data_IF_129587101848
#
_entry.id   IF_129587101848
#
_cell.length_a   1.000
_cell.length_b   1.000
_cell.length_c   1.000
_cell.angle_alpha   90.00
_cell.angle_beta   90.00
_cell.angle_gamma   90.00
#
_symmetry.space_group_name_H-M   'P 1'
#
loop_
_entity.id
_entity.type
_entity.pdbx_description
1 polymer ?
#
# COMPACT_ATOMS: atom_id res chain seq x y z
N UNK A 1 10.00 -33.78 8.71
CA UNK A 1 8.69 -33.28 8.90
C UNK A 1 9.82 -31.73 8.75
N UNK A 2 9.60 -31.12 7.27
CA UNK A 2 10.04 -29.68 7.29
C UNK A 2 9.53 -29.06 8.73
N UNK A 3 9.83 -28.03 9.40
CA UNK A 3 9.26 -26.93 9.93
C UNK A 3 7.89 -26.12 9.52
N UNK A 4 6.66 -25.46 9.72
CA UNK A 4 5.69 -25.55 9.62
C UNK A 4 5.84 -24.03 8.94
N UNK A 5 5.53 -23.43 7.61
CA UNK A 5 5.70 -21.91 6.98
C UNK A 5 4.85 -21.38 6.99
N UNK A 6 5.16 -20.08 6.85
CA UNK A 6 3.56 -19.26 7.09
C UNK A 6 3.56 -18.88 5.64
N UNK A 7 1.93 -18.58 5.95
CA UNK A 7 1.60 -18.10 3.94
C UNK A 7 2.16 -17.55 3.35
N UNK A 8 2.76 -15.76 4.09
CA UNK A 8 3.61 -15.37 3.19
C UNK A 8 5.20 -16.03 2.48
N UNK A 9 5.54 -16.90 3.20
CA UNK A 9 7.17 -17.08 2.91
C UNK A 9 6.75 -18.48 2.06
N UNK A 10 5.38 -19.15 1.96
CA UNK A 10 5.10 -20.07 0.93
C UNK A 10 4.63 -19.42 -0.41
N UNK A 11 3.87 -18.00 -0.28
CA UNK A 11 3.44 -17.29 -1.23
C UNK A 11 4.23 -16.75 -2.44
N UNK A 12 5.51 -16.32 -1.47
CA UNK A 12 6.79 -15.97 -2.20
C UNK A 12 7.83 -16.87 -3.14
N UNK A 13 7.14 -18.08 -2.71
CA UNK A 13 7.86 -19.17 -3.65
C UNK A 13 6.85 -19.32 -5.23
N UNK A 14 5.98 -19.09 -5.09
CA UNK A 14 5.06 -19.07 -6.29
C UNK A 14 5.04 -17.98 -7.37
N UNK A 15 4.61 -18.43 -8.45
CA UNK A 15 5.12 -17.68 -9.66
C UNK A 15 3.52 -17.39 -9.79
N UNK A 16 2.57 -17.20 -9.21
CA UNK A 16 1.86 -16.37 -9.16
C UNK A 16 1.52 -14.89 -8.62
N UNK A 17 2.75 -15.21 -6.84
CA UNK A 17 2.64 -13.98 -6.17
C UNK A 17 3.55 -13.38 -7.12
N UNK A 18 4.69 -13.71 -7.81
CA UNK A 18 5.35 -13.12 -8.73
C UNK A 18 4.94 -12.26 -9.97
N UNK A 19 3.94 -13.21 -10.55
CA UNK A 19 3.30 -12.47 -11.86
C UNK A 19 2.88 -11.24 -11.09
N UNK A 20 1.94 -11.43 -9.91
CA UNK A 20 0.71 -10.27 -9.47
C UNK A 20 1.72 -9.36 -9.12
N UNK A 21 2.79 -9.35 -8.55
CA UNK A 21 3.79 -8.30 -7.98
C UNK A 21 3.60 -7.66 -9.30
N UNK A 22 4.28 -8.43 -10.19
CA UNK A 22 5.19 -7.33 -11.58
C UNK A 22 4.12 -6.31 -12.25
N UNK A 23 2.81 -7.20 -12.42
CA UNK A 23 1.78 -7.02 -12.90
C UNK A 23 1.05 -5.77 -12.23
N UNK A 24 1.08 -5.65 -10.71
CA UNK A 24 0.81 -4.47 -9.90
C UNK A 24 1.79 -3.33 -10.30
N UNK A 25 2.96 -3.65 -10.65
CA UNK A 25 4.29 -2.64 -11.01
C UNK A 25 4.29 -1.93 -11.77
N UNK A 26 3.98 -2.66 -13.32
CA UNK A 26 3.70 -2.07 -14.61
C UNK A 26 2.66 -1.60 -14.36
N UNK A 27 1.41 -1.57 -13.73
CA UNK A 27 0.04 -1.21 -13.76
C UNK A 27 -0.03 0.49 -13.36
N UNK A 28 0.97 0.64 -12.01
CA UNK A 28 0.79 1.72 -11.36
C UNK A 28 1.88 3.09 -12.96
N UNK A 29 2.81 1.73 -13.28
CA UNK A 29 3.50 2.66 -14.50
C UNK A 29 2.85 3.33 -15.52
N UNK A 30 2.01 2.35 -16.41
CA UNK A 30 0.76 2.57 -16.80
C UNK A 30 -0.02 4.05 -16.68
N UNK A 31 -0.13 3.30 -15.65
CA UNK A 31 -1.24 4.37 -14.86
C UNK A 31 -1.33 5.56 -15.00
N UNK A 32 0.26 6.35 -14.45
CA UNK A 32 0.42 7.30 -14.42
C UNK A 32 1.11 7.36 -16.28
N UNK A 33 1.55 6.75 -16.55
CA UNK A 33 1.81 7.38 -18.18
C UNK A 33 0.55 8.19 -19.08
N UNK A 34 -0.87 7.05 -18.51
CA UNK A 34 -2.37 7.70 -18.36
C UNK A 34 -2.50 9.19 -18.23
N UNK A 35 -2.18 9.17 -16.96
CA UNK A 35 -2.45 10.29 -16.21
C UNK A 35 -1.78 11.47 -16.34
N UNK A 36 -0.23 11.09 -17.05
CA UNK A 36 0.39 12.75 -17.74
C UNK A 36 0.11 12.63 -19.24
N UNK A 37 0.06 11.69 -19.99
CA UNK A 37 0.04 12.14 -21.50
C UNK A 37 -1.52 12.12 -22.45
N UNK A 38 -2.51 11.25 -21.15
CA UNK A 38 -3.68 11.62 -22.08
C UNK A 38 -4.47 12.97 -21.48
N UNK A 39 -5.39 13.71 -22.36
CA UNK A 39 -5.77 14.84 -21.71
C UNK A 39 -7.29 14.72 -21.25
N UNK A 40 -6.73 14.81 -20.00
CA UNK A 40 -7.90 14.36 -18.98
C UNK A 40 -8.75 14.75 -18.09
N UNK A 41 -9.85 15.57 -18.68
CA UNK A 41 -9.82 17.26 -18.16
C UNK A 41 -10.16 17.46 -16.00
N UNK A 42 -10.83 15.83 -15.85
CA UNK A 42 -10.49 16.03 -14.52
C UNK A 42 -9.13 16.07 -13.27
N UNK A 43 -7.90 15.41 -14.22
CA UNK A 43 -6.99 15.79 -13.88
C UNK A 43 -6.24 17.00 -13.86
N UNK A 44 -6.93 17.55 -14.24
CA UNK A 44 -6.53 18.97 -14.39
C UNK A 44 -6.11 19.83 -13.18
N UNK A 45 -5.48 20.08 -12.83
CA UNK A 45 -5.01 21.20 -11.03
C UNK A 45 -4.90 19.98 -10.38
N UNK A 46 -4.58 18.80 -10.66
CA UNK A 46 -4.71 17.43 -9.78
C UNK A 46 -3.14 17.11 -9.02
N UNK A 47 -2.18 18.08 -9.59
CA UNK A 47 -0.71 17.64 -9.64
C UNK A 47 -0.14 16.43 -9.65
N UNK A 48 -0.58 15.86 -10.56
CA UNK A 48 0.10 14.17 -10.63
C UNK A 48 1.24 13.99 -11.33
N UNK A 49 2.23 14.51 -11.93
CA UNK A 49 3.21 14.80 -12.08
C UNK A 49 4.34 14.81 -10.50
N UNK A 50 3.76 15.71 -9.97
CA UNK A 50 4.27 15.86 -8.25
C UNK A 50 3.94 14.56 -6.95
N UNK A 51 2.69 13.60 -7.93
CA UNK A 51 2.89 12.64 -7.07
C UNK A 51 3.69 11.27 -7.37
N UNK A 52 4.67 11.31 -8.58
CA UNK A 52 5.65 10.13 -9.39
C UNK A 52 6.15 9.78 -8.49
N UNK A 53 7.17 10.65 -7.36
CA UNK A 53 7.97 9.87 -7.02
C UNK A 53 7.81 9.05 -5.85
N UNK A 54 6.71 9.40 -5.04
CA UNK A 54 6.09 8.45 -4.10
C UNK A 54 5.26 7.47 -4.68
N UNK A 55 4.44 7.99 -6.02
CA UNK A 55 3.56 7.00 -6.49
C UNK A 55 4.00 5.39 -7.12
N UNK A 56 5.08 5.92 -8.35
CA UNK A 56 6.02 4.96 -8.66
C UNK A 56 7.14 4.33 -8.01
N UNK A 57 7.81 5.46 -7.14
CA UNK A 57 9.03 5.18 -6.80
C UNK A 57 8.30 4.02 -5.27
N UNK A 58 7.22 4.20 -5.06
CA UNK A 58 7.22 2.63 -4.50
C UNK A 58 7.35 1.61 -4.93
N UNK A 59 7.15 1.39 -6.19
CA UNK A 59 7.39 0.24 -6.68
C UNK A 59 9.06 0.13 -6.75
N UNK A 60 9.84 0.92 -6.43
CA UNK A 60 11.22 0.62 -6.83
C UNK A 60 11.49 0.50 -4.93
N UNK A 61 11.14 0.68 -4.28
CA UNK A 61 11.42 0.59 -2.99
C UNK A 61 11.99 -0.51 -2.09
N UNK A 62 11.31 -1.89 -2.34
CA UNK A 62 11.31 -3.30 -2.08
C UNK A 62 13.17 -3.33 -3.20
N UNK A 63 12.40 -3.76 -4.03
CA UNK A 63 14.10 -3.72 -5.56
C UNK A 63 15.24 -3.44 -4.65
N UNK A 64 15.32 -1.59 -4.77
CA UNK A 64 16.57 -0.97 -4.37
C UNK A 64 16.71 -1.70 -3.20
N UNK A 65 15.74 -1.95 -1.81
CA UNK A 65 16.10 -2.29 -0.49
C UNK A 65 16.86 -3.74 -0.82
N UNK A 66 16.32 -4.58 -1.46
CA UNK A 66 16.93 -5.85 -1.91
C UNK A 66 18.40 -6.03 -1.80
N UNK A 67 18.42 -5.21 -3.24
CA UNK A 67 19.66 -4.93 -3.96
C UNK A 67 20.83 -4.61 -3.02
N UNK A 68 20.55 -3.99 -1.67
CA UNK A 68 21.95 -3.04 -1.34
C UNK A 68 21.79 -4.02 -0.12
N UNK A 69 20.94 -4.98 0.01
CA UNK A 69 20.82 -6.01 1.44
C UNK A 69 22.58 -6.77 1.19
N UNK A 70 23.44 -6.69 2.25
CA UNK A 70 24.63 -7.75 1.99
C UNK A 70 24.29 -9.87 1.49
N UNK A 71 23.22 -9.93 2.20
CA UNK A 71 22.46 -11.32 2.19
C UNK A 71 20.91 -10.99 1.52
N UNK A 72 20.35 -11.44 0.44
CA UNK A 72 19.44 -11.14 -0.48
C UNK A 72 18.13 -12.14 0.48
N UNK A 73 17.15 -11.57 0.57
CA UNK A 73 16.00 -12.65 0.75
C UNK A 73 15.57 -13.80 -0.21
N UNK A 74 15.92 -14.94 -0.03
CA UNK A 74 15.18 -16.39 -1.11
C UNK A 74 14.52 -16.59 -0.04
N UNK A 75 13.13 -17.04 -0.51
CA UNK A 75 12.35 -15.92 -2.31
C UNK A 75 12.46 -14.56 -1.78
N UNK A 76 12.53 -13.85 -2.94
CA UNK A 76 11.98 -12.63 -2.92
C UNK A 76 10.69 -12.30 -2.41
N UNK A 77 10.58 -10.96 -1.57
CA UNK A 77 9.12 -10.74 -0.80
C UNK A 77 8.28 -10.18 -1.89
N UNK A 78 7.91 -10.91 -2.67
CA UNK A 78 6.70 -10.95 -3.93
C UNK A 78 5.22 -10.25 -3.41
N UNK A 79 5.00 -10.75 -1.86
CA UNK A 79 3.41 -10.40 -1.19
C UNK A 79 3.81 -9.18 -1.02
N UNK A 80 4.92 -8.90 0.23
CA UNK A 80 5.07 -7.64 0.74
C UNK A 80 5.38 -6.38 -0.09
N UNK A 81 5.89 -6.69 -1.31
CA UNK A 81 6.43 -5.85 -2.62
C UNK A 81 5.01 -5.17 -3.17
N UNK A 82 3.98 -6.26 -3.47
CA UNK A 82 2.91 -5.92 -4.38
C UNK A 82 1.85 -4.86 -3.43
N UNK A 83 1.55 -5.36 -2.12
CA UNK A 83 0.74 -4.62 -0.95
C UNK A 83 1.88 -3.36 -1.05
N UNK A 84 2.94 -2.85 -1.06
CA UNK A 84 3.27 -1.83 -0.54
C UNK A 84 2.82 -0.86 -1.74
N UNK A 85 2.77 -1.12 -3.09
CA UNK A 85 2.29 -0.67 -4.36
C UNK A 85 0.86 -0.32 -4.64
N UNK A 86 0.15 -1.34 -4.28
CA UNK A 86 -0.88 -1.50 -4.13
C UNK A 86 -1.93 -0.06 -3.86
N UNK A 87 -1.84 0.64 -2.76
CA UNK A 87 -2.51 0.95 -2.26
C UNK A 87 -2.26 2.53 -3.38
N UNK A 88 -1.13 2.65 -3.85
CA UNK A 88 -1.02 4.01 -5.00
C UNK A 88 -1.54 3.79 -6.38
N UNK A 89 -1.46 2.15 -6.45
CA UNK A 89 -2.41 1.82 -8.10
C UNK A 89 -3.60 2.11 -7.78
N UNK A 90 -4.71 1.89 -6.50
CA UNK A 90 -5.86 1.69 -6.43
C UNK A 90 -6.31 3.53 -6.33
N UNK A 91 -5.32 4.56 -6.29
CA UNK A 91 -5.59 5.92 -5.84
C UNK A 91 -5.33 6.44 -6.94
N UNK A 92 -4.41 6.02 -7.92
CA UNK A 92 -4.18 6.57 -9.25
C UNK A 92 -5.27 5.79 -10.59
N UNK A 93 -5.80 5.07 -10.08
CA UNK A 93 -6.55 4.21 -10.56
C UNK A 93 -8.05 5.04 -10.68
N UNK A 94 -8.81 5.40 -9.45
CA UNK A 94 -9.56 6.36 -8.88
C UNK A 94 -9.45 7.54 -9.59
N UNK A 95 -8.50 8.11 -9.58
CA UNK A 95 -8.12 9.27 -10.07
C UNK A 95 -8.22 9.28 -11.85
N UNK A 96 -7.61 8.47 -12.38
CA UNK A 96 -7.63 8.33 -14.05
C UNK A 96 -9.09 7.77 -14.28
N UNK A 97 -9.93 6.84 -13.63
CA UNK A 97 -10.99 6.39 -14.20
C UNK A 97 -12.58 7.63 -13.64
N UNK A 98 -11.68 8.67 -13.08
CA UNK A 98 -12.65 9.89 -12.29
C UNK A 98 -13.64 9.48 -11.07
N UNK A 99 -13.44 8.40 -10.43
CA UNK A 99 -14.14 8.17 -9.48
C UNK A 99 -14.37 9.39 -8.39
N UNK A 100 -13.16 9.97 -8.23
CA UNK A 100 -12.91 11.05 -6.95
C UNK A 100 -14.20 12.03 -7.49
N UNK A 101 -14.41 12.30 -8.95
CA UNK A 101 -15.21 13.32 -9.20
C UNK A 101 -16.74 12.82 -9.30
N UNK A 102 -17.09 11.55 -9.26
CA UNK A 102 -18.44 11.30 -9.43
C UNK A 102 -19.06 10.27 -8.38
N UNK A 103 -17.72 10.21 -7.32
CA UNK A 103 -18.51 9.68 -6.15
C UNK A 103 -17.98 10.05 -4.99
N UNK A 104 -18.88 10.80 -4.19
CA UNK A 104 -18.48 11.75 -3.01
C UNK A 104 -17.26 11.03 -2.16
N UNK A 105 -18.01 9.83 -2.20
CA UNK A 105 -17.55 8.52 -0.78
C UNK A 105 -15.78 7.97 -1.37
N UNK A 106 -15.48 8.44 -2.20
CA UNK A 106 -14.51 7.58 -2.75
C UNK A 106 -13.06 7.76 -1.85
N UNK A 107 -13.13 9.12 -1.63
CA UNK A 107 -12.04 9.35 -0.82
C UNK A 107 -11.54 8.70 0.65
N UNK A 108 -13.02 8.79 1.53
CA UNK A 108 -13.35 8.06 2.56
C UNK A 108 -13.03 6.27 2.01
N UNK A 109 -13.17 6.02 1.13
CA UNK A 109 -13.42 4.35 0.78
C UNK A 109 -11.79 4.49 0.32
N UNK A 110 -10.58 4.65 -0.04
CA UNK A 110 -9.52 4.85 0.05
C UNK A 110 -8.73 5.23 1.03
N UNK A 111 -8.78 6.18 1.54
CA UNK A 111 -8.50 6.33 3.07
C UNK A 111 -8.55 4.85 4.13
N UNK A 112 -9.84 3.99 3.76
CA UNK A 112 -10.03 2.75 4.92
C UNK A 112 -8.79 1.71 4.08
N UNK A 113 -9.10 1.19 2.46
CA UNK A 113 -8.43 0.47 1.57
C UNK A 113 -7.53 0.52 1.55
N UNK A 114 -6.62 1.53 1.52
CA UNK A 114 -4.96 1.96 1.32
C UNK A 114 -4.13 1.49 1.95
N UNK A 115 -4.80 1.74 3.50
CA UNK A 115 -3.94 1.44 4.56
C UNK A 115 -4.44 0.14 5.03
N UNK A 116 -5.09 -0.78 5.03
CA UNK A 116 -5.84 -2.35 4.57
C UNK A 116 -4.09 -2.71 3.66
N UNK A 117 -3.98 -2.28 2.50
CA UNK A 117 -3.00 -3.23 1.82
C UNK A 117 -1.39 -2.42 2.46
N UNK A 118 -1.19 -1.20 2.84
CA UNK A 118 -0.36 -0.71 3.19
C UNK A 118 0.30 -1.60 4.78
N UNK A 119 -0.87 -2.07 5.72
CA UNK A 119 -0.52 -2.69 6.69
C UNK A 119 -0.40 -3.91 6.38
N UNK A 120 -1.25 -4.82 5.37
CA UNK A 120 -0.42 -5.83 4.87
C UNK A 120 0.66 -6.20 4.79
N UNK A 121 1.46 -4.54 3.64
CA UNK A 121 2.89 -4.77 3.30
C UNK A 121 3.68 -4.81 4.30
N UNK A 122 3.49 -4.06 5.30
CA UNK A 122 4.42 -4.29 6.87
C UNK A 122 3.89 -5.23 7.25
N UNK A 123 3.40 -6.16 7.49
CA UNK A 123 2.68 -7.21 8.32
C UNK A 123 3.70 -8.58 7.39
N UNK A 124 3.21 -8.80 6.32
CA UNK A 124 4.16 -9.15 5.53
C UNK A 124 5.46 -9.52 5.81
N UNK A 125 6.17 -8.26 5.63
CA UNK A 125 7.76 -8.34 6.10
C UNK A 125 7.72 -8.55 7.31
N UNK A 126 6.87 -8.19 8.25
CA UNK A 126 7.33 -8.76 9.92
C UNK A 126 7.43 -10.01 10.07
N UNK A 127 6.44 -10.81 9.62
CA UNK A 127 5.98 -12.52 9.08
C UNK A 127 7.44 -13.15 8.62
N UNK A 128 7.99 -12.56 8.00
CA UNK A 128 9.09 -12.97 7.11
C UNK A 128 10.47 -13.15 8.15
N UNK A 129 10.21 -12.19 9.30
CA UNK A 129 11.09 -11.98 10.11
C UNK A 129 11.20 -12.40 11.52
N UNK A 130 9.50 -12.62 11.87
CA UNK A 130 9.35 -12.91 13.71
C UNK A 130 7.69 -13.59 13.23
N UNK A 131 7.88 -15.24 13.49
CA UNK A 131 6.78 -15.55 13.16
C UNK A 131 5.66 -15.43 13.68
N UNK A 132 5.53 -15.04 14.77
CA UNK A 132 4.93 -15.33 15.93
C UNK A 132 4.59 -13.92 17.28
N UNK A 133 3.55 -12.94 17.26
CA UNK A 133 4.13 -11.54 18.53
C UNK A 133 2.24 -11.92 18.81
N UNK A 134 1.88 -11.77 20.10
CA UNK A 134 0.43 -11.43 20.78
C UNK A 134 -0.04 -9.89 20.30
N UNK A 135 1.41 -8.75 19.81
CA UNK A 135 1.66 -7.77 20.01
C UNK A 135 1.28 -7.20 18.19
N UNK A 136 1.10 -8.18 17.40
CA UNK A 136 0.93 -8.12 16.13
C UNK A 136 0.16 -7.30 15.46
N UNK A 137 -1.37 -7.36 16.17
CA UNK A 137 -2.17 -6.55 16.01
C UNK A 137 -2.23 -4.89 16.07
N UNK A 138 -1.61 -4.62 17.00
CA UNK A 138 -1.73 -3.67 17.80
C UNK A 138 -0.27 -2.77 17.21
N UNK A 139 0.97 -3.50 16.61
CA UNK A 139 1.72 -3.47 16.14
C UNK A 139 1.49 -2.59 14.39
N UNK A 140 0.40 -3.15 13.87
CA UNK A 140 0.29 -3.12 12.28
C UNK A 140 -1.07 -1.96 12.55
N UNK A 141 -1.80 -1.80 13.30
CA UNK A 141 -2.51 -0.66 13.55
C UNK A 141 -1.77 0.52 13.89
N UNK A 142 -0.78 0.56 15.22
CA UNK A 142 0.15 1.72 15.15
C UNK A 142 0.44 2.24 14.27
N UNK A 143 1.27 0.97 13.10
CA UNK A 143 2.29 1.90 12.06
C UNK A 143 0.92 2.21 11.00
N UNK A 144 -0.31 2.03 10.96
CA UNK A 144 -1.46 2.50 10.34
C UNK A 144 -1.98 3.38 10.55
N UNK A 145 -2.09 4.15 11.73
CA UNK A 145 -2.17 5.32 12.27
C UNK A 145 -1.10 6.16 12.48
N UNK A 146 0.17 5.99 12.60
CA UNK A 146 1.37 6.55 12.42
C UNK A 146 1.51 7.18 10.55
N UNK A 147 1.13 6.33 9.83
CA UNK A 147 1.02 6.48 8.75
C UNK A 147 0.03 7.17 8.07
N UNK A 148 -1.24 7.49 8.51
CA UNK A 148 -1.76 8.74 8.06
C UNK A 148 -2.03 9.86 8.86
N UNK A 149 -1.04 9.88 9.89
CA UNK A 149 -0.75 10.98 10.63
C UNK A 149 0.40 12.11 9.73
N UNK A 150 1.44 11.14 8.84
CA UNK A 150 2.61 11.21 7.97
C UNK A 150 1.74 11.67 6.93
N UNK A 151 0.44 10.66 6.24
CA UNK A 151 0.13 11.09 4.74
C UNK A 151 -1.30 12.73 4.98
N UNK A 152 -1.59 12.96 6.21
CA UNK A 152 -1.86 14.12 6.56
C UNK A 152 -1.43 15.91 6.30
N UNK A 153 -0.40 15.20 7.45
CA UNK A 153 0.48 16.13 7.06
C UNK A 153 1.09 16.43 5.66
N UNK A 154 1.16 15.54 5.08
CA UNK A 154 1.60 16.02 3.57
C UNK A 154 0.67 16.60 2.61
N UNK A 155 -0.52 16.13 3.24
CA UNK A 155 -1.82 16.97 2.32
C UNK A 155 -1.84 18.29 3.27
N UNK A 156 -1.87 18.52 4.07
CA UNK A 156 -1.89 19.39 4.76
C UNK A 156 -0.65 20.20 3.97
N UNK A 157 0.53 20.26 3.63
CA UNK A 157 1.53 20.75 3.19
C UNK A 157 1.48 21.51 1.98
N UNK A 158 0.69 20.32 0.78
CA UNK A 158 0.01 20.69 -0.28
C UNK A 158 -0.89 21.50 -0.05
N UNK A 159 -1.71 21.70 0.26
CA UNK A 159 -2.59 22.61 0.51
C UNK A 159 -2.61 23.70 0.91
N UNK A 160 -1.77 23.99 1.81
CA UNK A 160 -0.51 25.34 2.48
C UNK A 160 -0.17 25.98 1.35
N UNK A 161 0.71 25.12 0.75
CA UNK A 161 1.68 25.82 -0.73
C UNK A 161 1.04 26.09 -1.94
N UNK A 162 -0.38 25.78 -1.69
CA UNK A 162 -0.94 25.61 -3.23
C UNK A 162 -0.68 25.11 -4.40
N UNK A 163 -0.16 23.86 -4.45
CA UNK A 163 0.57 23.21 -5.36
C UNK A 163 -0.95 22.30 -5.64
N UNK A 164 -1.13 22.11 -7.11
CA UNK A 164 -2.27 21.81 -7.18
C UNK A 164 -3.82 22.68 -6.95
N UNK A 165 -3.58 23.88 -7.04
CA UNK A 165 -4.44 24.39 -6.76
C UNK A 165 -5.44 24.13 -4.96
N UNK A 166 -4.82 23.78 -4.48
CA UNK A 166 -4.63 23.63 -2.79
C UNK A 166 -6.14 21.91 -3.19
N UNK A 167 -6.19 21.44 -2.05
CA UNK A 167 -6.94 20.12 -1.70
C UNK A 167 -8.25 20.64 -1.40
N UNK A 168 -8.16 21.68 -0.56
CA UNK A 168 -9.51 22.14 0.06
C UNK A 168 -9.94 21.50 1.06
N UNK A 169 -8.40 21.37 2.26
CA UNK A 169 -9.20 20.57 3.82
C UNK A 169 -9.71 21.19 4.37
N UNK A 170 -10.62 20.41 5.33
CA UNK A 170 -11.21 20.78 6.31
C UNK A 170 -11.03 19.64 7.42
N UNK A 171 -11.54 20.21 8.70
CA UNK A 171 -11.11 19.53 9.86
C UNK A 171 -11.34 18.24 10.19
N UNK A 172 -13.40 18.48 9.89
CA UNK A 172 -13.82 17.05 9.75
C UNK A 172 -13.52 15.80 8.70
N UNK A 173 -12.82 16.50 7.66
CA UNK A 173 -12.12 15.76 6.42
C UNK A 173 -11.03 14.89 7.27
N UNK A 174 -9.98 15.29 7.62
CA UNK A 174 -9.03 15.08 8.51
C UNK A 174 -9.21 14.39 9.60
N UNK A 175 -9.82 14.63 10.37
CA UNK A 175 -10.76 13.69 11.24
C UNK A 175 -11.03 11.94 10.85
N UNK A 176 -12.02 12.72 9.71
CA UNK A 176 -12.52 11.22 9.06
C UNK A 176 -11.25 9.86 8.48
N UNK A 177 -10.35 11.06 7.79
CA UNK A 177 -9.48 10.24 7.52
C UNK A 177 -8.23 9.44 7.98
N UNK A 178 -8.23 10.15 9.35
CA UNK A 178 -7.59 9.49 10.50
C UNK A 178 -8.32 8.09 11.31
N UNK A 179 -9.66 8.66 10.77
CA UNK A 179 -10.64 7.20 11.79
C UNK A 179 -11.00 6.80 10.45
N UNK A 180 -10.50 6.50 9.53
CA UNK A 180 -11.09 5.64 8.20
C UNK A 180 -9.55 5.00 8.29
N UNK A 181 -8.85 5.81 8.29
CA UNK A 181 -7.17 5.26 7.65
C UNK A 181 -6.55 3.93 9.08
N UNK A 182 -6.80 4.55 10.20
CA UNK A 182 -6.43 3.77 11.62
C UNK A 182 -7.40 2.37 11.17
N UNK A 183 -8.81 2.46 10.94
CA UNK A 183 -9.51 1.43 10.87
C UNK A 183 -9.09 0.46 9.75
N UNK A 184 -8.83 0.59 8.59
CA UNK A 184 -8.33 0.28 7.80
C UNK A 184 -6.61 -0.49 8.14
N UNK A 185 -6.00 0.02 8.78
CA UNK A 185 -4.65 -0.05 9.50
C UNK A 185 -5.10 -1.80 10.60
N UNK A 186 -5.94 -1.06 11.13
CA UNK A 186 -6.53 -2.74 12.24
C UNK A 186 -7.24 -3.29 11.30
N UNK A 187 -7.82 -3.41 10.22
CA UNK A 187 -8.51 -4.86 9.69
C UNK A 187 -7.10 -5.16 8.35
N UNK A 188 -6.26 -4.42 7.80
CA UNK A 188 -4.77 -4.95 7.51
C UNK A 188 -4.01 -5.63 8.44
N UNK A 189 -4.11 -5.63 9.62
CA UNK A 189 -3.41 -5.76 10.74
C UNK A 189 -4.03 -7.78 11.11
N UNK A 190 -5.31 -7.22 11.09
CA UNK A 190 -6.17 -8.21 11.43
C UNK A 190 -6.10 -9.48 10.09
N UNK A 191 -5.88 -9.01 8.78
CA UNK A 191 -5.41 -9.97 7.73
C UNK A 191 -4.17 -10.54 7.72
N UNK A 192 -3.28 -9.86 8.11
CA UNK A 192 -2.26 -10.09 8.46
C UNK A 192 -1.75 -11.05 9.23
N UNK A 193 -2.72 -11.29 10.82
CA UNK A 193 -2.10 -12.26 11.69
C UNK A 193 -2.92 -13.31 11.16
N UNK A 194 -4.19 -13.36 10.47
CA UNK A 194 -4.89 -14.34 10.68
C UNK A 194 -4.94 -15.38 8.74
N UNK A 195 -4.46 -14.23 8.31
CA UNK A 195 -3.99 -15.07 6.96
C UNK A 195 -2.60 -14.95 6.67
N UNK A 196 -1.83 -13.91 6.18
CA UNK A 196 -0.42 -14.32 6.41
C UNK A 196 0.33 -14.53 7.39
N UNK A 197 0.30 -14.43 8.33
CA UNK A 197 1.28 -15.22 9.24
C UNK A 197 0.53 -16.55 10.14
N UNK A 198 -0.77 -17.26 9.56
CA UNK A 198 -1.22 -18.03 9.81
C UNK A 198 -0.12 -19.96 9.43
N UNK A 199 -0.10 -20.65 9.60
CA UNK A 199 1.30 -21.41 9.53
C UNK A 199 0.61 -22.48 8.62
N UNK A 200 1.27 -23.05 7.57
CA UNK A 200 0.73 -24.23 6.86
C UNK A 200 1.89 -25.53 7.82
N UNK A 201 1.37 -26.88 7.45
CA UNK A 201 2.24 -28.04 7.49
C UNK A 201 2.51 -28.01 5.95
N UNK A 202 3.95 -28.79 6.08
CA UNK A 202 4.45 -29.07 4.48
C UNK A 202 4.06 -30.52 4.62
N UNK A 203 3.49 -30.69 3.40
CA UNK A 203 3.07 -32.47 3.25
C UNK A 203 4.48 -33.00 2.72
N UNK A 204 5.28 -33.67 2.63
CA UNK A 204 6.32 -34.50 2.28
C UNK A 204 6.18 -35.04 1.50
N UNK A 205 5.66 -34.47 0.24
CA UNK A 205 5.55 -35.48 -0.83
C UNK A 205 6.59 -36.35 -1.57
#
# INVERSE_FOLDING_TARGET
MEPPINNVTYFDKTDIARSINYLVKAFIVILFAIALFVPISYLEGKAMGMRVPLFVGSALVIPVYERFRKVGRVPYPHVADAFLVLPFVVDTFANVAGLYENFAVTDDILHCINWVFLVCAFQAFRYRRNRQNPDAILLGAGFGALAIVIWEIMEWAVDTSGAGGGLGLTYGDTIGDLTLSTSGGVIGSLIGVYWLGALREVSSE
#
